data_IF_861490358306
#
_entry.id   IF_861490358306
#
_cell.length_a   1.000
_cell.length_b   1.000
_cell.length_c   1.000
_cell.angle_alpha   90.00
_cell.angle_beta   90.00
_cell.angle_gamma   90.00
#
_symmetry.space_group_name_H-M   'P 1'
#
loop_
_entity.id
_entity.type
_entity.pdbx_description
1 polymer ?
#
# COMPACT_ATOMS: atom_id res chain seq x y z
N UNK A 1 -5.99 -0.34 7.09
CA UNK A 1 -6.54 -0.93 5.72
C UNK A 1 -5.91 -2.14 6.05
N UNK A 2 -4.73 -3.36 6.42
CA UNK A 2 -4.02 -3.93 5.95
C UNK A 2 -4.88 -5.18 6.86
N UNK A 3 -6.03 -4.94 8.11
CA UNK A 3 -6.46 -5.90 8.91
C UNK A 3 -7.86 -5.95 7.58
N UNK A 4 -8.43 -4.76 7.63
CA UNK A 4 -9.67 -5.15 6.93
C UNK A 4 -9.78 -5.74 5.05
N UNK A 5 -8.62 -5.24 4.51
CA UNK A 5 -7.85 -6.29 3.40
C UNK A 5 -7.34 -7.21 3.31
N UNK A 6 -7.13 -8.11 4.77
CA UNK A 6 -6.77 -9.64 5.00
C UNK A 6 -5.07 -9.43 4.44
N UNK A 7 -4.12 -8.08 4.60
CA UNK A 7 -2.99 -7.98 4.32
C UNK A 7 -2.06 -8.47 5.35
N UNK A 8 -2.30 -8.89 6.61
CA UNK A 8 -1.88 -8.95 7.76
C UNK A 8 -0.52 -10.14 7.98
N UNK A 9 -0.97 -11.43 7.30
CA UNK A 9 -0.19 -12.49 7.03
C UNK A 9 0.92 -12.12 5.60
N UNK A 10 1.02 -11.22 5.17
CA UNK A 10 1.74 -10.66 4.11
C UNK A 10 2.87 -10.12 4.80
N UNK A 11 1.98 -8.63 5.22
CA UNK A 11 2.78 -7.50 6.11
C UNK A 11 3.99 -8.33 7.35
N UNK A 12 3.27 -9.25 7.59
CA UNK A 12 4.36 -10.27 9.14
C UNK A 12 5.01 -11.16 7.90
N UNK A 13 5.28 -11.18 6.79
CA UNK A 13 6.09 -11.87 6.22
C UNK A 13 7.41 -11.27 5.46
N UNK A 14 6.62 -9.91 5.11
CA UNK A 14 7.86 -8.81 3.60
C UNK A 14 8.21 -7.98 4.76
N UNK A 15 7.32 -7.73 6.01
CA UNK A 15 7.92 -6.41 6.52
C UNK A 15 7.50 -5.00 6.34
N UNK A 16 7.56 -4.25 6.68
CA UNK A 16 6.58 -2.38 6.68
C UNK A 16 8.72 -2.07 5.87
N UNK A 17 8.27 -1.37 4.93
CA UNK A 17 9.50 -0.27 4.30
C UNK A 17 9.51 0.99 4.98
N UNK A 18 10.71 1.67 5.75
CA UNK A 18 10.94 2.81 5.96
C UNK A 18 12.31 3.08 5.40
N UNK A 19 12.45 4.22 5.46
CA UNK A 19 13.67 4.84 4.67
C UNK A 19 14.96 4.30 6.03
N UNK A 20 14.77 4.38 7.16
CA UNK A 20 15.42 4.12 8.01
C UNK A 20 15.03 3.01 9.19
N UNK A 21 16.08 2.16 9.75
CA UNK A 21 15.26 1.45 10.73
C UNK A 21 14.77 1.88 12.04
N UNK A 22 13.19 1.42 12.08
CA UNK A 22 12.24 1.81 13.58
C UNK A 22 12.14 0.46 13.84
N UNK A 23 12.34 0.80 15.56
CA UNK A 23 11.75 -0.50 16.27
C UNK A 23 10.24 -0.43 16.49
N UNK A 24 9.82 -1.38 16.69
CA UNK A 24 8.49 -1.64 17.13
C UNK A 24 7.60 -1.50 17.95
N UNK A 25 7.02 0.13 18.11
CA UNK A 25 6.84 0.39 19.48
C UNK A 25 6.02 -0.21 19.88
N UNK A 26 5.10 -0.90 19.74
CA UNK A 26 4.29 -1.20 20.57
C UNK A 26 4.56 -3.41 20.75
N UNK A 27 5.44 -3.29 20.52
CA UNK A 27 6.26 -4.42 21.05
C UNK A 27 7.23 -3.88 22.81
N UNK A 28 7.77 -2.66 22.49
CA UNK A 28 8.23 -1.79 23.03
C UNK A 28 7.94 -1.48 24.41
N UNK A 29 6.45 -1.10 24.01
CA UNK A 29 4.99 -0.88 24.98
C UNK A 29 4.33 -1.62 25.47
N UNK A 30 4.92 -2.91 25.18
CA UNK A 30 4.15 -4.35 25.54
C UNK A 30 2.20 -4.25 25.31
N UNK A 31 2.53 -3.20 24.63
CA UNK A 31 0.83 -3.65 23.74
C UNK A 31 0.41 -4.66 22.52
N UNK A 32 -0.78 -5.61 22.92
CA UNK A 32 -0.53 -6.69 22.24
C UNK A 32 -1.40 -6.57 20.92
N UNK A 33 -0.27 -6.85 19.77
CA UNK A 33 -0.63 -6.35 18.18
C UNK A 33 -0.52 -7.55 17.44
N UNK A 34 -1.19 -8.15 16.41
CA UNK A 34 -1.32 -9.25 15.72
C UNK A 34 0.05 -9.15 14.29
N UNK A 35 0.46 -7.75 13.70
CA UNK A 35 1.25 -7.05 12.93
C UNK A 35 2.61 -7.15 13.74
N UNK A 36 3.25 -7.09 13.17
CA UNK A 36 4.89 -6.77 13.32
C UNK A 36 5.31 -5.72 13.11
N UNK A 37 5.22 -4.55 13.69
CA UNK A 37 5.54 -2.78 13.16
C UNK A 37 6.99 -2.50 13.09
N UNK A 38 7.96 -3.80 13.21
CA UNK A 38 9.41 -3.19 12.73
C UNK A 38 9.52 -3.08 11.16
N UNK A 39 10.06 -1.60 11.18
CA UNK A 39 9.93 -0.80 9.93
C UNK A 39 11.57 -0.84 9.59
N UNK A 40 11.61 -0.83 8.35
CA UNK A 40 13.21 -1.03 7.70
C UNK A 40 13.52 -0.91 6.36
N UNK A 41 14.27 -0.77 5.53
CA UNK A 41 14.76 -0.59 4.07
C UNK A 41 14.47 -1.67 3.59
N UNK A 42 14.69 -3.03 4.12
CA UNK A 42 14.27 -3.94 3.47
C UNK A 42 12.57 -4.50 3.51
N UNK A 43 12.01 -3.42 4.19
CA UNK A 43 10.70 -4.20 3.65
C UNK A 43 9.63 -3.86 2.70
N UNK A 44 8.45 -4.37 2.15
CA UNK A 44 7.94 -4.25 0.98
C UNK A 44 6.39 -4.08 0.60
N UNK A 45 6.11 -3.94 2.20
CA UNK A 45 4.65 -3.05 2.50
C UNK A 45 4.69 -1.64 2.39
N UNK A 46 4.58 -0.62 1.99
CA UNK A 46 4.34 0.74 2.09
C UNK A 46 3.07 1.25 2.53
N UNK A 47 2.72 1.62 4.02
CA UNK A 47 1.66 2.05 4.74
C UNK A 47 1.65 3.43 4.56
N UNK A 48 0.67 4.18 4.07
CA UNK A 48 0.05 5.61 3.96
C UNK A 48 -0.45 5.99 5.12
N UNK A 49 -1.38 5.20 5.35
CA UNK A 49 -2.68 5.88 6.58
C UNK A 49 -3.28 5.97 5.18
N UNK A 50 -4.34 7.66 5.87
CA UNK A 50 -5.06 8.04 5.46
C UNK A 50 -4.86 8.87 4.13
N UNK A 51 -4.53 8.50 2.82
CA UNK A 51 -3.93 9.18 1.89
C UNK A 51 -4.13 9.00 0.64
N UNK A 52 -5.10 8.55 0.56
CA UNK A 52 -5.29 8.03 -1.12
C UNK A 52 -4.66 8.69 -2.51
N UNK A 53 -4.85 10.19 -2.07
CA UNK A 53 -4.53 10.63 -3.08
C UNK A 53 -2.91 10.50 -3.16
N UNK A 54 -1.97 10.19 -2.38
CA UNK A 54 -0.76 10.28 -2.23
C UNK A 54 -0.17 8.78 -2.39
N UNK A 55 -1.09 7.67 -2.33
CA UNK A 55 -1.77 6.12 -2.38
C UNK A 55 -1.47 6.29 -4.09
N UNK A 56 -2.49 6.53 -4.71
CA UNK A 56 -2.52 6.71 -6.30
C UNK A 56 -1.07 7.37 -6.92
N UNK A 57 -0.83 8.42 -6.13
CA UNK A 57 1.17 9.03 -6.60
C UNK A 57 2.13 7.97 -6.69
N UNK A 58 1.88 7.82 -5.69
CA UNK A 58 2.96 6.89 -5.16
C UNK A 58 2.68 5.25 -6.06
N UNK A 59 1.84 4.78 -6.12
CA UNK A 59 1.26 3.32 -7.32
C UNK A 59 1.88 3.99 -8.56
N UNK A 60 1.49 5.00 -9.43
CA UNK A 60 2.03 5.30 -10.37
C UNK A 60 3.55 5.94 -10.60
N UNK A 61 4.61 6.15 -9.85
CA UNK A 61 5.96 5.94 -9.49
C UNK A 61 6.20 4.73 -8.99
N UNK A 62 5.65 4.02 -8.65
CA UNK A 62 6.35 2.68 -8.29
C UNK A 62 6.02 1.47 -10.24
N UNK A 63 5.00 1.83 -10.54
CA UNK A 63 4.56 1.75 -12.00
C UNK A 63 5.08 1.58 -13.08
N UNK A 64 6.10 3.13 -13.28
CA UNK A 64 7.05 3.79 -13.80
C UNK A 64 8.75 3.43 -13.57
N UNK A 65 8.77 2.12 -12.64
CA UNK A 65 9.88 1.41 -12.45
C UNK A 65 10.55 1.48 -13.71
N UNK A 66 10.24 0.66 -14.43
CA UNK A 66 10.68 0.04 -15.94
C UNK A 66 11.62 1.33 -16.59
N UNK A 67 10.82 2.18 -17.10
CA UNK A 67 11.02 2.93 -18.03
C UNK A 67 11.89 4.17 -17.47
N UNK A 68 11.73 4.24 -15.89
CA UNK A 68 12.82 5.19 -15.28
C UNK A 68 14.06 5.10 -14.78
N UNK A 69 14.17 3.42 -14.62
CA UNK A 69 14.86 2.90 -13.19
C UNK A 69 15.79 1.38 -13.91
N UNK A 70 15.19 1.33 -15.41
CA UNK A 70 15.65 -0.28 -16.31
C UNK A 70 14.78 -1.55 -15.44
N UNK A 71 14.25 -1.43 -14.50
CA UNK A 71 13.75 -2.85 -13.41
C UNK A 71 12.55 -1.88 -13.55
N UNK A 72 11.82 -3.26 -13.63
CA UNK A 72 10.21 -3.55 -13.53
C UNK A 72 9.95 -3.91 -12.36
N UNK A 73 8.94 -3.12 -11.18
CA UNK A 73 8.64 -3.43 -10.38
C UNK A 73 6.72 -4.17 -10.58
N UNK A 74 6.54 -5.28 -9.62
CA UNK A 74 4.57 -5.53 -9.41
C UNK A 74 4.29 -4.97 -8.50
N UNK A 75 3.71 -3.23 -8.35
CA UNK A 75 3.13 -2.93 -7.48
C UNK A 75 1.39 -3.23 -7.51
N UNK A 76 1.45 -3.44 -5.97
CA UNK A 76 0.04 -4.02 -6.28
C UNK A 76 -0.44 -2.84 -4.67
N UNK A 77 -1.64 -2.22 -4.95
CA UNK A 77 -2.26 -1.49 -4.67
C UNK A 77 -3.82 -1.90 -4.16
N UNK A 78 -3.76 -1.72 -2.57
CA UNK A 78 -5.08 -2.02 -1.98
C UNK A 78 -5.93 -1.06 -1.20
N UNK A 79 -7.42 -0.81 -1.56
CA UNK A 79 -8.04 0.36 -1.13
C UNK A 79 -9.25 -0.33 -1.02
N UNK A 80 -10.22 0.84 -0.23
CA UNK A 80 -11.74 0.85 -0.33
C UNK A 80 -12.02 1.24 -1.66
N UNK A 81 -13.23 0.63 -2.28
CA UNK A 81 -13.60 1.22 -3.47
C UNK A 81 -14.11 2.37 -3.86
N UNK A 82 -14.90 3.36 -2.61
CA UNK A 82 -15.59 4.34 -2.89
C UNK A 82 -14.79 5.77 -2.43
N UNK A 83 -13.00 5.12 -1.90
CA UNK A 83 -12.38 6.13 -1.44
C UNK A 83 -11.30 6.18 -3.54
N UNK A 84 -11.65 5.78 -4.39
CA UNK A 84 -11.09 5.37 -5.74
C UNK A 84 -10.97 7.29 -6.06
N UNK A 85 -12.38 7.68 -5.89
CA UNK A 85 -12.82 8.94 -6.55
C UNK A 85 -11.83 10.37 -5.45
N UNK A 86 -11.29 9.79 -4.51
CA UNK A 86 -10.72 10.94 -3.89
C UNK A 86 -9.07 10.90 -4.21
N UNK A 87 -8.72 10.20 -4.81
CA UNK A 87 -7.23 10.46 -5.89
C UNK A 87 -7.56 9.90 -7.37
N UNK A 88 -8.69 9.99 -8.03
CA UNK A 88 -8.95 9.92 -9.33
C UNK A 88 -8.00 10.67 -10.44
N UNK A 89 -7.50 11.65 -10.32
CA UNK A 89 -7.05 12.40 -11.05
C UNK A 89 -5.67 12.02 -11.12
N UNK A 90 -4.98 12.45 -9.63
CA UNK A 90 -3.60 11.05 -9.97
C UNK A 90 -3.75 9.34 -10.78
N UNK A 91 -4.58 8.46 -10.30
CA UNK A 91 -5.03 7.62 -11.37
C UNK A 91 -5.09 7.60 -12.34
N UNK A 92 -6.11 8.77 -13.04
CA UNK A 92 -6.26 8.89 -14.36
C UNK A 92 -4.62 9.37 -14.78
N UNK A 93 -3.67 10.01 -14.63
CA UNK A 93 -2.72 10.62 -14.72
C UNK A 93 -1.48 9.58 -14.91
N UNK A 94 -1.76 8.39 -14.08
CA UNK A 94 -1.07 7.01 -14.18
C UNK A 94 -1.21 6.30 -14.84
N UNK A 95 -2.42 5.95 -15.58
CA UNK A 95 -2.80 5.36 -16.64
C UNK A 95 -2.61 5.96 -17.71
N UNK A 96 -2.20 7.34 -18.19
CA UNK A 96 -1.84 8.51 -19.02
C UNK A 96 -0.46 8.18 -19.41
N UNK A 97 0.42 7.77 -18.41
CA UNK A 97 1.48 8.23 -18.64
C UNK A 97 2.42 6.30 -18.33
N UNK A 98 1.29 5.22 -18.33
CA UNK A 98 1.07 4.17 -18.83
C UNK A 98 1.85 3.47 -17.72
N UNK A 99 1.79 4.09 -16.49
CA UNK A 99 2.33 3.26 -15.25
C UNK A 99 1.43 2.04 -15.33
N UNK A 100 2.37 0.92 -14.92
CA UNK A 100 1.89 -0.77 -14.70
C UNK A 100 2.03 -1.01 -13.32
N UNK A 101 0.86 -1.31 -12.76
CA UNK A 101 0.19 -2.19 -11.23
C UNK A 101 -0.96 -2.52 -11.47
N UNK A 102 -1.21 -3.30 -10.05
CA UNK A 102 -2.39 -3.97 -10.08
C UNK A 102 -3.18 -3.42 -9.22
N UNK A 103 -4.26 -3.00 -9.17
CA UNK A 103 -5.41 -2.06 -8.03
C UNK A 103 -6.41 -2.97 -7.56
N UNK A 104 -6.65 -3.05 -6.17
CA UNK A 104 -7.42 -4.28 -5.59
C UNK A 104 -8.48 -2.97 -4.79
N UNK A 105 -9.70 -3.07 -5.24
CA UNK A 105 -10.94 -2.10 -4.50
C UNK A 105 -11.63 -3.41 -3.53
N UNK A 106 -11.90 -3.08 -2.29
CA UNK A 106 -12.58 -3.72 -1.37
C UNK A 106 -13.36 -3.11 -0.50
N UNK A 107 -15.07 -3.50 -0.62
CA UNK A 107 -15.80 -4.37 -1.01
C UNK A 107 -16.02 -3.84 -2.46
N UNK A 108 -16.15 -4.97 -3.59
CA UNK A 108 -17.12 -4.32 -4.76
C UNK A 108 -18.20 -4.01 -5.10
N UNK A 109 -18.86 -2.86 -3.70
CA UNK A 109 -20.34 -2.68 -4.02
C UNK A 109 -20.98 -3.70 -3.81
N UNK A 110 -21.15 -4.97 -3.29
CA UNK A 110 -22.18 -6.05 -3.13
C UNK A 110 -22.50 -6.28 -1.77
N UNK A 111 -21.61 -5.37 -1.00
CA UNK A 111 -21.91 -5.84 0.55
C UNK A 111 -21.23 -5.16 1.39
N UNK A 112 -21.01 -3.99 2.35
CA UNK A 112 -20.55 -3.78 3.87
C UNK A 112 -21.65 -3.98 4.87
N UNK A 113 -22.81 -4.75 4.47
CA UNK A 113 -23.71 -5.08 5.40
C UNK A 113 -23.89 -6.91 5.95
N UNK A 114 -23.31 -6.84 7.35
CA UNK A 114 -23.55 -7.81 8.03
C UNK A 114 -23.96 -8.88 7.37
#
# INVERSE_FOLDING_TARGET
>A
VTVSTNLGGWVNARGLFYRRERTDVFRDEHVQSAQKWEMSPAGQHIELGIAENNFFLQLAALGLSAPLFGTRLLPIGALYDPFISRGLDALNYACYQDARFLLIGTPSGLSLSP
#
